data_IF_437511798207
#
_entry.id   IF_437511798207
#
_cell.length_a   1.000
_cell.length_b   1.000
_cell.length_c   1.000
_cell.angle_alpha   90.00
_cell.angle_beta   90.00
_cell.angle_gamma   90.00
#
_symmetry.space_group_name_H-M   'P 1'
#
loop_
_entity.id
_entity.type
_entity.pdbx_description
1 polymer ?
#
# COMPACT_ATOMS: atom_id res chain seq x y z
N UNK A 1 -5.12 -0.49 -5.16
CA UNK A 1 -5.07 -1.05 -4.04
C UNK A 1 -6.04 0.16 -3.24
N UNK A 2 -6.49 -0.89 -2.36
CA UNK A 2 -8.00 -0.25 -1.62
C UNK A 2 -7.40 0.00 -0.06
N UNK A 3 -7.72 0.95 0.53
CA UNK A 3 -7.51 1.39 1.84
C UNK A 3 -9.02 1.13 2.66
N UNK A 4 -9.07 0.87 3.72
CA UNK A 4 -9.97 0.83 4.79
C UNK A 4 -9.82 2.22 5.73
N UNK A 5 -9.87 3.08 4.90
CA UNK A 5 -9.83 4.56 5.63
C UNK A 5 -10.39 5.37 4.71
N UNK A 6 -11.00 6.71 4.98
CA UNK A 6 -11.41 7.53 4.34
C UNK A 6 -10.41 8.82 3.42
N UNK A 7 -10.91 9.06 1.91
CA UNK A 7 -9.94 9.74 1.45
C UNK A 7 -9.37 10.78 1.93
N UNK A 8 -9.50 11.47 3.07
CA UNK A 8 -8.93 12.62 3.41
C UNK A 8 -8.27 12.65 4.53
N UNK A 9 -8.09 11.44 4.98
CA UNK A 9 -7.37 10.50 5.72
C UNK A 9 -5.85 10.29 4.97
N UNK A 10 -6.26 9.67 3.99
CA UNK A 10 -4.93 8.61 3.28
C UNK A 10 -4.48 9.69 2.65
N UNK A 11 -5.22 10.85 1.91
CA UNK A 11 -4.42 11.60 1.14
C UNK A 11 -3.09 12.34 1.95
N UNK A 12 -3.24 12.63 3.12
CA UNK A 12 -2.49 13.29 3.97
C UNK A 12 -1.07 12.63 3.88
N UNK A 13 -1.25 11.20 3.33
CA UNK A 13 0.45 9.89 3.20
C UNK A 13 0.55 9.75 1.79
N UNK A 14 -0.55 10.01 0.82
CA UNK A 14 0.21 9.80 -0.60
C UNK A 14 0.98 10.68 -1.03
N UNK A 15 2.06 10.55 -1.50
CA UNK A 15 2.74 11.33 -2.77
C UNK A 15 2.13 11.34 -3.98
N UNK A 16 2.45 12.13 -4.88
CA UNK A 16 1.92 12.43 -6.68
C UNK A 16 2.86 10.79 -7.40
N UNK A 17 4.24 10.63 -6.81
CA UNK A 17 4.54 9.54 -7.23
C UNK A 17 3.89 8.13 -7.17
N UNK A 18 3.24 8.18 -6.19
CA UNK A 18 2.23 7.07 -5.50
C UNK A 18 1.54 6.27 -6.56
N UNK A 19 0.89 7.40 -7.75
CA UNK A 19 -0.44 7.49 -7.82
C UNK A 19 -1.51 8.50 -8.16
N UNK A 20 -2.74 7.93 -7.90
CA UNK A 20 -3.99 8.91 -7.91
C UNK A 20 -5.05 8.38 -7.22
N UNK A 21 -4.94 8.83 -5.80
CA UNK A 21 -6.24 8.25 -4.94
C UNK A 21 -7.47 8.87 -5.36
N UNK A 22 -8.61 7.85 -5.44
CA UNK A 22 -9.89 7.86 -5.53
C UNK A 22 -10.47 7.22 -4.62
N UNK A 23 -11.69 8.27 -4.06
CA UNK A 23 -12.78 8.06 -3.79
C UNK A 23 -13.37 6.78 -3.41
N UNK A 24 -14.08 5.43 -2.77
CA UNK A 24 -14.58 4.16 -2.84
C UNK A 24 -15.32 3.93 -1.97
N UNK A 25 -16.55 4.21 -1.90
CA UNK A 25 -17.22 3.67 -0.88
C UNK A 25 -17.29 4.42 0.61
N UNK A 26 -16.84 3.90 1.82
CA UNK A 26 -16.28 4.76 3.14
C UNK A 26 -14.85 4.62 3.10
N UNK A 27 -14.35 4.00 1.96
CA UNK A 27 -13.21 4.27 1.59
C UNK A 27 -12.43 5.26 0.64
N UNK A 28 -10.96 4.53 0.20
CA UNK A 28 -10.78 5.19 -0.90
C UNK A 28 -9.55 3.89 -1.87
N UNK A 29 -9.15 4.15 -2.84
CA UNK A 29 -8.52 3.27 -3.89
C UNK A 29 -7.10 4.21 -4.37
N UNK A 30 -6.17 3.77 -4.55
CA UNK A 30 -4.82 4.65 -5.01
C UNK A 30 -4.54 3.37 -6.47
N UNK A 31 -4.52 4.28 -7.31
CA UNK A 31 -4.62 3.47 -9.05
C UNK A 31 -3.16 4.37 -8.97
N UNK A 32 -2.24 3.77 -9.94
CA UNK A 32 -0.56 3.22 -10.12
C UNK A 32 -0.05 2.47 -10.83
N UNK A 33 0.76 2.88 -11.42
CA UNK A 33 2.07 1.47 -12.13
C UNK A 33 2.85 1.98 -11.01
N UNK A 34 3.85 1.35 -10.79
CA UNK A 34 5.30 0.97 -10.81
C UNK A 34 5.98 0.20 -11.42
N UNK A 35 7.54 0.77 -11.81
CA UNK A 35 8.38 -0.16 -12.17
C UNK A 35 9.63 -1.09 -11.10
N UNK A 36 8.94 -0.46 -9.66
CA UNK A 36 9.91 -0.73 -8.34
C UNK A 36 9.11 -1.11 -7.68
N UNK A 37 8.35 -2.20 -7.53
CA UNK A 37 7.55 -2.87 -6.88
C UNK A 37 7.83 -3.23 -5.33
N UNK A 38 9.31 -3.63 -5.57
CA UNK A 38 10.25 -3.74 -3.74
C UNK A 38 10.34 -2.58 -3.29
N UNK A 39 10.82 -1.43 -4.11
CA UNK A 39 10.73 -0.19 -3.28
C UNK A 39 9.81 0.45 -2.95
N UNK A 40 8.56 0.42 -3.63
CA UNK A 40 7.47 1.27 -3.44
C UNK A 40 6.59 0.50 -1.84
N UNK A 41 6.96 -1.02 -1.85
CA UNK A 41 6.54 -1.56 -0.44
C UNK A 41 7.23 -1.85 0.61
N UNK A 42 8.35 -1.30 0.50
CA UNK A 42 9.42 -1.44 1.50
C UNK A 42 9.33 0.88 1.88
N UNK A 43 9.68 1.38 1.35
CA UNK A 43 9.86 2.42 1.43
C UNK A 43 8.31 3.69 1.91
N UNK A 44 7.54 2.91 0.80
CA UNK A 44 6.54 3.92 1.01
C UNK A 44 5.38 2.82 1.57
N UNK A 45 4.84 2.01 1.77
CA UNK A 45 3.82 1.30 1.92
C UNK A 45 3.89 0.42 3.37
N UNK A 46 5.24 0.32 3.79
CA UNK A 46 5.19 -0.60 4.71
C UNK A 46 5.18 1.45 5.96
N UNK A 47 4.72 2.29 5.57
CA UNK A 47 4.76 3.68 6.38
C UNK A 47 3.61 3.81 6.87
N UNK A 48 2.56 2.93 5.36
CA UNK A 48 1.27 3.63 5.57
C UNK A 48 0.56 3.05 6.98
N UNK A 49 -0.24 3.87 7.73
CA UNK A 49 -0.68 3.40 9.18
C UNK A 49 -2.12 3.24 9.14
N UNK A 50 -2.66 2.41 8.19
CA UNK A 50 -3.69 2.42 7.74
C UNK A 50 -3.78 0.46 7.08
N UNK A 51 -4.87 -0.14 7.22
CA UNK A 51 -5.18 -1.59 6.55
C UNK A 51 -5.23 -1.11 5.21
N UNK A 52 -4.50 -2.18 4.59
CA UNK A 52 -5.10 -1.75 2.87
C UNK A 52 -5.01 -3.48 2.21
N UNK A 53 -5.29 -3.41 1.07
CA UNK A 53 -5.33 -4.45 -0.10
C UNK A 53 -5.01 -4.10 -1.65
N UNK A 54 -3.79 -4.66 -1.51
CA UNK A 54 -3.09 -5.05 -3.36
C UNK A 54 -4.62 -5.98 -3.78
N UNK A 55 -4.95 -5.19 -4.95
CA UNK A 55 -6.30 -5.89 -5.44
C UNK A 55 -5.45 -6.32 -7.28
N UNK A 56 -4.09 -5.69 -7.53
CA UNK A 56 -3.52 -5.90 -8.37
C UNK A 56 -2.26 -5.99 -9.09
N UNK A 57 -1.83 -5.99 -9.84
CA UNK A 57 0.01 -5.86 -9.83
C UNK A 57 0.38 -7.31 -8.61
N UNK A 58 0.89 -8.27 -9.46
CA UNK A 58 1.50 -9.75 -8.90
C UNK A 58 2.53 -9.24 -8.39
N UNK A 59 3.63 -8.44 -9.13
CA UNK A 59 4.78 -8.37 -8.50
C UNK A 59 5.03 -7.11 -7.37
N UNK A 60 3.38 -6.25 -7.22
CA UNK A 60 3.61 -5.43 -6.18
C UNK A 60 2.87 -6.15 -4.90
N UNK A 61 2.30 -7.40 -5.10
CA UNK A 61 1.46 -7.88 -4.10
C UNK A 61 2.80 -8.80 -3.70
N UNK A 62 3.40 -9.69 -4.75
CA UNK A 62 4.75 -10.61 -3.87
C UNK A 62 5.77 -9.48 -3.09
N UNK A 63 6.57 -8.36 -3.57
CA UNK A 63 7.19 -7.47 -2.64
C UNK A 63 6.10 -7.17 -1.11
N UNK A 64 4.91 -6.75 -1.36
CA UNK A 64 4.45 -6.89 0.03
C UNK A 64 4.27 -7.79 0.47
N UNK A 65 3.90 -8.59 0.22
CA UNK A 65 4.30 -10.45 0.96
C UNK A 65 5.39 -10.63 1.49
N UNK A 66 6.62 -10.17 0.90
CA UNK A 66 7.91 -10.15 1.65
C UNK A 66 8.09 -9.50 2.70
N UNK A 67 7.65 -8.25 2.45
CA UNK A 67 7.57 -7.09 3.87
C UNK A 67 7.36 -7.65 4.85
N UNK A 68 5.98 -8.13 4.72
CA UNK A 68 5.17 -9.13 5.32
C UNK A 68 5.47 -9.83 6.64
N UNK A 69 6.29 -11.13 5.12
CA UNK A 69 6.87 -12.05 6.14
C UNK A 69 7.66 -12.08 6.85
N UNK A 70 8.42 -10.97 6.54
CA UNK A 70 9.77 -10.03 6.93
C UNK A 70 9.92 -9.84 8.57
N UNK A 71 8.10 -8.81 8.58
CA UNK A 71 7.88 -8.06 9.68
C UNK A 71 7.21 -9.11 10.53
N UNK A 72 6.21 -10.38 10.26
CA UNK A 72 6.16 -11.12 11.12
C UNK A 72 6.89 -12.31 12.12
N UNK A 73 8.47 -12.95 10.88
CA UNK A 73 9.10 -13.63 11.48
C UNK A 73 9.95 -12.79 12.27
N UNK A 74 10.22 -11.37 12.46
CA UNK A 74 10.68 -10.54 13.56
C UNK A 74 10.06 -10.58 15.26
N UNK A 75 9.23 -10.70 15.13
CA UNK A 75 7.65 -11.12 16.58
C UNK A 75 7.78 -12.42 16.95
N UNK A 76 7.81 -13.43 15.71
CA UNK A 76 7.67 -15.06 16.07
C UNK A 76 9.04 -15.18 17.00
N UNK A 77 9.02 -15.61 18.53
CA UNK A 77 9.61 -16.07 18.95
C UNK A 77 10.19 -17.48 18.91
#
# INVERSE_FOLDING_TARGET
>A
MRFDAPLSEVARWVRPPMGRLEASGDGCVLVGTTSAPAMYAQDWLARMPFGFRVEGGPELRAAVAAVAARFTAAVES
#
